data_IF_438993542164
#
_entry.id   IF_438993542164
#
_cell.length_a   1.000
_cell.length_b   1.000
_cell.length_c   1.000
_cell.angle_alpha   90.00
_cell.angle_beta   90.00
_cell.angle_gamma   90.00
#
_symmetry.space_group_name_H-M   'P 1'
#
loop_
_entity.id
_entity.type
_entity.pdbx_description
1 polymer ?
#
# COMPACT_ATOMS: atom_id res chain seq x y z
N UNK A 1 45.69 -62.80 -30.51
CA UNK A 1 44.72 -61.83 -31.35
C UNK A 1 43.41 -61.03 -30.45
N UNK A 2 43.86 -60.09 -30.90
CA UNK A 2 42.49 -58.06 -30.42
C UNK A 2 42.73 -58.42 -29.17
N UNK A 3 43.35 -57.01 -28.18
CA UNK A 3 43.34 -56.04 -28.56
C UNK A 3 42.20 -54.95 -28.50
N UNK A 4 42.22 -53.88 -27.18
CA UNK A 4 41.68 -52.76 -26.98
C UNK A 4 40.63 -53.06 -26.01
N UNK A 5 40.85 -51.78 -25.15
CA UNK A 5 41.28 -50.74 -24.57
C UNK A 5 41.35 -49.85 -23.44
N UNK A 6 42.25 -49.13 -23.52
CA UNK A 6 42.62 -48.06 -21.54
C UNK A 6 41.38 -47.28 -21.88
N UNK A 7 40.54 -46.68 -20.61
CA UNK A 7 40.53 -45.32 -20.16
C UNK A 7 40.65 -44.77 -18.65
N UNK A 8 41.66 -44.84 -18.54
CA UNK A 8 41.78 -43.57 -17.34
C UNK A 8 41.03 -42.31 -17.38
N UNK A 9 40.11 -41.85 -16.37
CA UNK A 9 39.29 -40.38 -16.77
C UNK A 9 39.14 -39.93 -15.02
N UNK A 10 40.07 -39.49 -14.93
CA UNK A 10 39.21 -38.03 -13.83
C UNK A 10 38.55 -38.00 -12.74
N UNK A 11 38.72 -38.22 -11.82
CA UNK A 11 38.18 -38.15 -10.47
C UNK A 11 37.68 -36.42 -10.21
N UNK A 12 38.26 -35.51 -11.15
CA UNK A 12 38.27 -33.98 -10.62
C UNK A 12 37.10 -33.20 -10.97
N UNK A 13 36.02 -33.78 -12.02
CA UNK A 13 35.04 -32.52 -12.70
C UNK A 13 33.96 -32.95 -12.22
N UNK A 14 33.40 -33.75 -10.82
CA UNK A 14 32.10 -33.76 -10.55
C UNK A 14 31.87 -32.85 -9.28
N UNK A 15 32.85 -32.45 -8.49
CA UNK A 15 32.57 -31.47 -7.28
C UNK A 15 32.87 -30.15 -7.43
N UNK A 16 32.89 -29.76 -8.98
CA UNK A 16 32.79 -28.92 -9.58
C UNK A 16 31.49 -27.91 -10.31
N UNK A 17 31.02 -29.16 -10.58
CA UNK A 17 29.66 -29.34 -10.89
C UNK A 17 27.87 -29.48 -10.07
N UNK A 18 28.36 -29.76 -8.95
CA UNK A 18 27.38 -29.58 -7.87
C UNK A 18 27.42 -28.19 -6.72
N UNK A 19 28.32 -27.30 -7.10
CA UNK A 19 28.30 -26.24 -6.57
C UNK A 19 27.58 -24.88 -7.14
N UNK A 20 27.61 -25.43 -8.65
CA UNK A 20 26.91 -24.34 -9.51
C UNK A 20 25.14 -24.55 -9.69
N UNK A 21 24.51 -25.09 -8.49
CA UNK A 21 23.42 -25.53 -9.03
C UNK A 21 22.33 -25.34 -8.06
N UNK A 22 23.10 -24.46 -6.47
CA UNK A 22 22.40 -24.25 -5.63
C UNK A 22 22.28 -22.25 -5.62
N UNK A 23 22.53 -21.56 -6.55
CA UNK A 23 22.56 -19.82 -6.52
C UNK A 23 21.14 -19.94 -6.10
N UNK A 24 20.44 -20.44 -5.43
CA UNK A 24 18.67 -19.66 -4.90
C UNK A 24 19.15 -18.15 -4.95
N UNK A 25 18.35 -17.41 -6.04
CA UNK A 25 18.10 -16.02 -5.31
C UNK A 25 17.88 -15.83 -3.85
N UNK A 26 19.42 -15.48 -2.82
CA UNK A 26 18.26 -15.46 -1.42
C UNK A 26 17.05 -14.46 -2.01
N UNK A 27 16.15 -14.85 -1.19
CA UNK A 27 14.61 -14.22 -1.20
C UNK A 27 15.06 -13.13 -0.40
N UNK A 28 14.71 -11.90 -0.64
CA UNK A 28 15.15 -10.55 0.10
C UNK A 28 14.19 -10.71 1.09
N UNK A 29 14.71 -10.57 2.19
CA UNK A 29 13.58 -10.26 3.36
C UNK A 29 12.84 -9.51 3.62
N UNK A 30 11.30 -9.67 4.13
CA UNK A 30 10.27 -9.10 3.67
C UNK A 30 10.55 -7.80 4.96
N UNK A 31 9.28 -6.80 4.72
CA UNK A 31 9.78 -5.81 5.57
C UNK A 31 9.32 -6.38 7.29
N UNK A 32 8.86 -7.57 7.56
CA UNK A 32 8.00 -7.64 8.43
C UNK A 32 9.48 -8.64 9.08
N UNK A 33 10.12 -9.62 8.42
CA UNK A 33 11.15 -9.94 9.23
C UNK A 33 12.75 -8.89 9.44
N UNK A 34 12.68 -7.97 8.15
CA UNK A 34 13.52 -6.61 8.71
C UNK A 34 13.02 -6.31 10.03
N UNK A 35 11.98 -6.10 10.66
CA UNK A 35 11.57 -5.03 11.94
C UNK A 35 11.86 -6.45 12.58
N UNK A 36 11.77 -7.63 12.44
CA UNK A 36 12.25 -8.81 13.63
C UNK A 36 13.67 -8.74 14.02
N UNK A 37 14.30 -8.94 12.79
CA UNK A 37 15.91 -8.54 13.01
C UNK A 37 16.56 -7.56 13.59
N UNK A 38 15.60 -6.19 13.46
CA UNK A 38 15.76 -4.92 14.00
C UNK A 38 15.68 -5.02 15.48
N UNK A 39 14.35 -5.67 15.48
CA UNK A 39 14.04 -5.70 17.34
C UNK A 39 15.10 -6.76 17.83
N UNK A 40 15.50 -7.78 17.36
CA UNK A 40 15.96 -8.76 18.19
C UNK A 40 17.21 -8.28 18.72
N UNK A 41 18.09 -7.27 17.47
CA UNK A 41 19.15 -6.65 17.95
C UNK A 41 18.97 -5.26 18.69
N UNK A 42 18.05 -4.95 18.82
CA UNK A 42 17.59 -3.75 19.76
C UNK A 42 17.34 -4.62 21.37
N UNK A 43 17.02 -5.29 21.35
CA UNK A 43 16.69 -6.42 22.48
C UNK A 43 18.10 -7.11 22.96
N UNK A 44 19.19 -7.22 22.14
CA UNK A 44 19.95 -7.94 22.47
C UNK A 44 21.07 -7.27 23.21
N UNK A 45 21.21 -7.14 24.42
CA UNK A 45 22.09 -6.29 25.51
C UNK A 45 23.33 -6.90 26.33
N UNK A 46 24.34 -7.57 25.20
CA UNK A 46 25.27 -8.05 25.88
C UNK A 46 26.54 -7.47 26.54
N UNK A 47 27.07 -7.53 27.17
CA UNK A 47 27.98 -6.54 27.70
C UNK A 47 29.23 -6.00 26.36
N UNK A 48 29.34 -7.39 25.81
CA UNK A 48 30.73 -7.49 24.28
C UNK A 48 30.00 -8.78 23.59
N UNK A 49 30.58 -8.35 22.09
CA UNK A 49 30.18 -9.03 21.24
C UNK A 49 31.27 -10.55 21.25
N UNK A 50 30.81 -11.29 20.35
CA UNK A 50 31.53 -12.16 20.25
C UNK A 50 33.10 -11.51 19.82
N UNK A 51 34.58 -12.66 19.68
CA UNK A 51 35.51 -12.66 19.72
C UNK A 51 36.38 -11.04 19.98
N UNK A 52 35.72 -10.14 21.29
CA UNK A 52 35.56 -9.33 22.09
C UNK A 52 35.81 -7.97 21.29
N UNK A 53 34.44 -8.00 20.18
CA UNK A 53 34.24 -6.69 19.61
C UNK A 53 33.57 -6.09 20.16
N UNK A 54 33.37 -4.68 19.67
CA UNK A 54 32.74 -3.35 20.59
C UNK A 54 31.22 -3.71 20.07
N UNK A 55 30.19 -3.87 21.06
CA UNK A 55 28.64 -3.85 20.76
C UNK A 55 28.15 -3.80 19.94
N UNK A 56 28.42 -2.69 19.12
CA UNK A 56 27.74 -2.21 17.99
C UNK A 56 27.91 -3.37 16.66
N UNK A 57 28.62 -4.53 17.13
CA UNK A 57 28.66 -5.18 16.07
C UNK A 57 27.57 -6.63 16.02
N UNK A 58 26.78 -6.90 17.24
CA UNK A 58 26.04 -7.41 17.36
C UNK A 58 24.77 -6.90 18.37
N UNK A 59 24.56 -5.53 18.97
CA UNK A 59 23.58 -5.52 19.50
C UNK A 59 23.55 -3.61 19.60
N UNK A 60 22.19 -3.40 19.47
CA UNK A 60 21.31 -2.30 19.18
C UNK A 60 21.03 -2.00 17.65
N UNK A 61 21.01 -0.64 17.53
CA UNK A 61 20.23 -0.07 16.33
C UNK A 61 21.17 1.03 16.20
N UNK A 62 21.38 0.96 15.07
CA UNK A 62 21.66 2.53 14.35
C UNK A 62 21.12 3.58 13.35
N UNK A 63 20.82 4.76 13.90
CA UNK A 63 19.84 5.35 13.37
C UNK A 63 20.20 6.85 13.13
N UNK A 64 19.57 6.94 12.08
CA UNK A 64 19.89 8.33 11.23
C UNK A 64 18.88 9.16 10.29
N UNK A 65 18.91 10.42 10.89
CA UNK A 65 18.23 11.68 10.08
C UNK A 65 18.69 12.10 9.08
N UNK A 66 18.25 12.74 7.85
CA UNK A 66 18.35 13.44 6.91
C UNK A 66 19.04 14.98 8.02
N UNK A 67 20.36 15.13 7.14
CA UNK A 67 20.78 16.20 7.68
C UNK A 67 20.13 17.80 7.38
N UNK A 68 20.20 18.53 8.49
CA UNK A 68 19.02 19.26 8.73
C UNK A 68 19.49 20.96 7.58
N UNK A 69 20.54 20.91 6.95
CA UNK A 69 21.30 22.25 6.57
C UNK A 69 20.73 22.30 4.91
N UNK A 70 19.81 21.92 4.59
CA UNK A 70 18.92 21.86 3.51
C UNK A 70 17.95 21.32 3.27
N UNK A 71 16.90 21.91 2.33
CA UNK A 71 15.47 21.46 2.73
C UNK A 71 15.53 20.56 1.02
N UNK A 72 14.81 19.31 1.19
CA UNK A 72 14.36 18.94 0.00
C UNK A 72 15.51 17.99 -0.32
N UNK A 73 16.42 17.60 -0.29
CA UNK A 73 17.29 16.52 -0.33
C UNK A 73 16.95 15.15 0.09
N UNK A 74 17.80 14.24 -0.61
CA UNK A 74 17.75 12.94 -0.22
C UNK A 74 18.06 12.20 1.06
N UNK A 75 17.66 11.72 1.66
CA UNK A 75 17.73 11.22 3.13
C UNK A 75 19.32 10.95 3.58
N UNK A 76 20.12 10.27 2.47
CA UNK A 76 21.05 9.73 2.53
C UNK A 76 22.32 10.83 2.08
N UNK A 77 22.10 11.52 2.24
CA UNK A 77 23.18 13.09 2.12
C UNK A 77 23.76 13.08 3.31
N UNK A 78 25.17 13.42 2.86
CA UNK A 78 26.11 14.16 3.90
C UNK A 78 25.96 15.11 4.03
N UNK A 79 26.39 16.03 4.99
CA UNK A 79 26.38 17.57 5.87
C UNK A 79 27.92 17.88 5.53
N UNK A 80 27.73 19.06 5.42
CA UNK A 80 29.43 19.59 6.09
C UNK A 80 29.88 19.51 7.00
N UNK A 81 29.12 19.06 8.12
CA UNK A 81 29.52 18.95 9.16
C UNK A 81 30.51 17.27 9.21
N UNK A 82 29.60 16.49 8.91
CA UNK A 82 29.91 15.11 8.76
C UNK A 82 31.42 14.92 7.24
N UNK A 83 31.54 15.85 6.39
CA UNK A 83 32.69 15.94 5.50
C UNK A 83 33.93 16.50 6.97
N UNK A 84 33.57 17.78 7.35
CA UNK A 84 34.40 18.03 8.48
C UNK A 84 35.19 17.00 9.58
N UNK A 85 33.84 16.82 10.18
CA UNK A 85 34.54 15.32 11.22
C UNK A 85 34.83 14.10 10.62
N UNK A 86 34.75 14.01 9.04
CA UNK A 86 35.44 12.47 8.86
C UNK A 86 34.97 11.53 8.82
N UNK A 87 33.54 11.58 9.13
CA UNK A 87 32.88 10.65 9.89
C UNK A 87 31.26 10.85 9.80
N UNK A 88 30.13 10.17 9.69
CA UNK A 88 29.06 10.02 9.87
C UNK A 88 28.30 10.07 10.63
N UNK A 89 27.73 10.92 11.59
CA UNK A 89 26.94 10.61 13.02
C UNK A 89 26.09 9.97 13.13
N UNK A 90 25.39 8.56 14.20
CA UNK A 90 24.56 8.12 13.85
C UNK A 90 23.58 7.65 15.50
N UNK A 91 22.55 8.32 15.57
CA UNK A 91 21.70 7.79 17.20
C UNK A 91 21.70 5.74 17.42
N UNK A 92 22.87 5.74 18.61
CA UNK A 92 22.14 4.51 18.93
C UNK A 92 21.30 4.39 19.91
N UNK A 93 20.64 3.24 19.56
CA UNK A 93 19.65 2.89 20.64
C UNK A 93 19.13 1.50 21.21
N UNK A 94 18.67 0.93 21.90
CA UNK A 94 18.90 -0.43 22.60
C UNK A 94 18.22 -0.22 24.09
N UNK A 95 17.58 -1.40 23.72
CA UNK A 95 16.19 -1.84 25.26
C UNK A 95 16.54 -1.18 26.48
N UNK A 96 18.31 -1.69 26.95
CA UNK A 96 18.54 -1.24 28.04
C UNK A 96 19.02 0.08 28.03
N UNK A 97 19.04 0.82 27.46
CA UNK A 97 19.82 2.27 27.57
C UNK A 97 18.62 3.30 27.56
N UNK A 98 18.71 4.53 27.85
CA UNK A 98 17.75 5.67 28.01
C UNK A 98 17.19 5.93 26.62
N UNK A 99 15.94 6.39 25.90
CA UNK A 99 15.32 6.62 25.41
C UNK A 99 16.28 7.37 24.79
N UNK A 100 16.47 7.66 23.07
CA UNK A 100 17.43 8.13 21.88
C UNK A 100 15.77 9.19 21.24
N UNK A 101 16.41 10.18 21.58
CA UNK A 101 15.80 11.39 20.46
C UNK A 101 16.54 11.64 19.37
N UNK A 102 16.75 10.93 18.44
CA UNK A 102 17.14 11.52 16.98
C UNK A 102 16.33 13.39 16.60
N UNK A 103 17.47 13.93 16.09
CA UNK A 103 17.36 14.83 15.55
C UNK A 103 16.07 15.30 14.86
N UNK A 104 15.70 14.25 14.02
CA UNK A 104 13.90 14.46 13.12
C UNK A 104 13.33 13.17 14.09
N UNK A 105 11.87 13.11 13.30
CA UNK A 105 11.16 12.07 13.55
C UNK A 105 11.20 10.92 12.56
N UNK A 106 11.57 11.14 11.26
CA UNK A 106 11.83 10.43 10.38
C UNK A 106 13.36 10.07 9.41
N UNK A 107 13.86 8.80 9.68
CA UNK A 107 14.82 8.51 9.08
C UNK A 107 15.11 7.33 8.93
N UNK A 108 16.37 6.36 8.75
CA UNK A 108 16.52 5.06 8.73
C UNK A 108 17.61 4.22 9.51
N UNK A 109 17.50 3.05 9.30
CA UNK A 109 18.26 1.80 9.74
C UNK A 109 19.29 1.74 9.24
N UNK A 110 20.72 2.01 9.77
CA UNK A 110 22.24 1.19 9.36
C UNK A 110 21.53 0.02 9.76
N UNK A 111 22.07 -0.73 8.47
CA UNK A 111 22.28 -2.12 8.78
C UNK A 111 23.38 -2.25 9.84
N UNK A 112 23.58 -3.03 10.59
CA UNK A 112 24.92 -3.61 11.53
C UNK A 112 26.61 -4.03 10.78
N UNK A 113 27.30 -4.11 11.38
CA UNK A 113 28.30 -4.18 10.24
C UNK A 113 28.64 -5.71 9.74
N UNK A 114 28.49 -6.94 10.36
CA UNK A 114 28.18 -7.41 9.84
C UNK A 114 27.74 -8.08 8.70
N UNK A 115 26.18 -7.50 9.17
CA UNK A 115 25.04 -7.65 8.16
C UNK A 115 25.71 -6.62 6.91
N UNK A 116 25.57 -5.36 7.19
CA UNK A 116 26.20 -4.81 6.11
C UNK A 116 27.39 -4.96 4.82
N UNK A 117 28.55 -5.74 5.56
CA UNK A 117 29.84 -6.21 4.91
C UNK A 117 28.94 -7.89 4.17
N UNK A 118 27.71 -8.50 4.74
CA UNK A 118 27.49 -9.72 4.02
C UNK A 118 26.23 -9.38 2.83
N UNK A 119 26.18 -8.19 2.93
CA UNK A 119 25.40 -7.40 2.17
C UNK A 119 26.08 -7.08 0.85
N UNK A 120 27.69 -6.95 1.04
CA UNK A 120 28.47 -6.19 0.16
C UNK A 120 28.77 -4.52 -0.04
N UNK A 121 28.26 -4.05 1.50
CA UNK A 121 27.89 -2.49 1.56
C UNK A 121 28.43 -2.18 2.70
N UNK A 122 30.04 -2.88 2.79
CA UNK A 122 31.10 -2.63 4.05
C UNK A 122 30.97 -1.13 4.81
N UNK A 123 31.19 -1.01 5.77
CA UNK A 123 31.29 0.39 6.29
C UNK A 123 32.47 0.30 7.68
N UNK A 124 33.12 1.22 8.10
CA UNK A 124 34.01 1.03 9.44
C UNK A 124 33.62 2.25 10.55
N UNK A 125 33.54 1.68 11.81
CA UNK A 125 33.04 2.55 12.62
C UNK A 125 34.25 3.67 13.17
N UNK A 126 34.36 4.40 13.39
CA UNK A 126 35.00 5.61 13.25
C UNK A 126 34.87 6.30 14.89
N UNK A 127 34.05 6.26 15.77
CA UNK A 127 34.19 6.20 16.55
C UNK A 127 32.55 6.39 17.24
N UNK A 128 33.02 6.25 18.90
CA UNK A 128 31.33 5.92 19.65
C UNK A 128 31.71 5.15 20.84
N UNK A 129 31.19 5.15 21.98
CA UNK A 129 31.59 4.68 23.12
C UNK A 129 29.85 4.95 24.21
N UNK A 130 29.09 3.16 22.94
CA UNK A 130 27.84 3.00 23.86
C UNK A 130 27.94 3.32 26.02
N UNK A 131 26.88 3.67 26.21
CA UNK A 131 26.89 3.89 28.11
C UNK A 131 27.31 2.70 28.35
N UNK A 132 27.14 1.26 27.67
CA UNK A 132 27.11 -0.07 28.18
C UNK A 132 28.57 -0.64 28.92
N UNK A 133 28.97 -0.90 30.36
CA UNK A 133 29.62 -0.77 30.58
C UNK A 133 30.92 -2.26 29.84
N UNK A 134 31.42 -1.82 28.99
CA UNK A 134 32.14 -2.90 28.08
C UNK A 134 34.12 -2.53 28.53
N UNK A 135 34.58 -3.59 29.06
CA UNK A 135 36.21 -3.59 29.62
C UNK A 135 36.80 -3.69 28.12
N UNK A 136 36.24 -3.49 27.06
CA UNK A 136 37.52 -3.84 25.86
C UNK A 136 36.41 -3.54 24.54
N UNK A 137 37.76 -3.06 23.79
CA UNK A 137 38.83 -2.53 23.63
C UNK A 137 38.30 -0.92 24.31
N UNK A 138 39.43 0.04 23.75
CA UNK A 138 39.09 1.32 24.10
C UNK A 138 38.30 1.79 22.71
N UNK A 139 37.05 2.22 23.31
CA UNK A 139 36.15 2.96 22.46
C UNK A 139 36.70 4.39 22.32
N UNK A 140 36.63 5.30 21.42
CA UNK A 140 36.81 6.83 21.00
C UNK A 140 35.37 7.43 21.65
N UNK A 141 34.63 8.00 22.24
CA UNK A 141 33.45 8.75 22.10
C UNK A 141 33.79 9.79 20.79
N UNK A 142 32.85 9.77 19.99
CA UNK A 142 32.67 10.88 19.10
C UNK A 142 32.86 12.17 19.74
N UNK A 143 33.74 13.26 19.07
CA UNK A 143 33.88 14.70 19.80
C UNK A 143 32.58 15.54 19.83
N UNK A 144 31.80 15.49 19.49
CA UNK A 144 30.24 15.89 18.78
C UNK A 144 29.64 15.56 19.81
N UNK A 145 29.39 14.12 20.22
CA UNK A 145 28.25 13.55 21.17
C UNK A 145 28.94 12.28 21.43
N UNK A 146 29.10 12.00 22.67
CA UNK A 146 29.65 10.75 23.43
C UNK A 146 28.96 9.45 23.49
N UNK A 147 27.46 9.95 23.41
CA UNK A 147 26.76 8.80 23.08
C UNK A 147 26.08 8.15 22.25
N UNK A 148 27.09 8.93 21.26
CA UNK A 148 26.43 8.22 19.25
C UNK A 148 27.37 7.37 18.76
N UNK A 149 27.71 6.95 17.89
CA UNK A 149 28.06 6.35 16.88
C UNK A 149 28.67 7.24 15.69
N UNK A 150 30.16 7.38 15.49
CA UNK A 150 30.07 7.84 13.89
C UNK A 150 31.05 6.73 13.52
N UNK A 151 30.70 6.29 11.83
CA UNK A 151 30.37 5.75 10.78
C UNK A 151 31.59 6.61 9.85
N UNK A 152 32.37 5.28 8.73
CA UNK A 152 33.13 6.18 7.52
C UNK A 152 32.18 6.79 6.62
N UNK A 153 32.42 7.73 6.51
CA UNK A 153 31.23 8.52 5.17
C UNK A 153 31.22 7.34 3.60
N UNK A 154 30.05 7.75 3.26
CA UNK A 154 29.79 6.91 2.08
C UNK A 154 29.64 7.74 0.77
N UNK A 155 29.70 7.29 0.04
CA UNK A 155 29.50 8.22 -1.46
C UNK A 155 28.18 8.23 -1.88
N UNK A 156 27.50 9.66 -1.44
CA UNK A 156 26.25 10.01 -1.26
C UNK A 156 25.64 9.99 -2.87
N UNK A 157 26.20 10.47 -4.10
CA UNK A 157 26.21 9.85 -4.98
C UNK A 157 25.73 8.36 -5.67
N UNK A 158 26.12 7.52 -4.62
CA UNK A 158 26.22 5.79 -5.16
C UNK A 158 24.90 5.68 -3.54
N UNK A 159 23.66 5.49 -3.50
CA UNK A 159 23.66 5.31 -2.77
C UNK A 159 23.16 3.64 -2.23
N UNK A 160 23.25 2.85 -3.48
CA UNK A 160 23.42 1.40 -3.42
C UNK A 160 24.19 1.12 -2.20
N UNK A 161 25.79 1.83 -2.74
CA UNK A 161 26.61 1.39 -1.55
C UNK A 161 26.31 1.59 0.33
N UNK A 162 25.45 2.40 0.19
CA UNK A 162 24.73 2.70 1.78
C UNK A 162 23.70 1.38 2.11
N UNK A 163 24.41 1.06 3.91
CA UNK A 163 23.47 -0.71 4.18
C UNK A 163 22.32 0.15 4.42
N UNK A 164 21.41 0.80 4.49
CA UNK A 164 20.15 1.34 4.42
C UNK A 164 19.05 0.08 4.62
N UNK A 165 19.32 -0.40 5.89
CA UNK A 165 17.98 -1.72 6.27
C UNK A 165 16.69 -1.61 6.44
N UNK A 166 16.32 -0.02 6.39
CA UNK A 166 14.84 -0.03 6.98
C UNK A 166 15.19 1.49 6.74
N UNK A 167 13.29 2.54 6.39
CA UNK A 167 13.12 3.79 7.06
C UNK A 167 12.38 3.67 7.70
N UNK A 168 12.53 4.59 8.95
CA UNK A 168 11.21 4.60 9.62
C UNK A 168 11.32 5.79 10.01
N UNK A 169 9.60 5.90 10.56
CA UNK A 169 9.26 6.99 10.86
C UNK A 169 8.58 7.09 12.65
N UNK A 170 8.46 7.82 13.55
CA UNK A 170 7.98 7.91 14.80
C UNK A 170 6.17 8.38 14.94
N UNK A 171 6.08 6.96 15.25
CA UNK A 171 4.27 6.99 15.34
C UNK A 171 4.15 7.76 16.45
N UNK A 172 4.82 8.05 17.32
CA UNK A 172 4.08 9.45 18.73
C UNK A 172 4.07 10.70 18.29
N UNK A 173 4.84 11.40 17.33
CA UNK A 173 4.66 12.86 16.33
C UNK A 173 3.88 12.77 15.42
N UNK A 174 3.27 12.08 15.26
CA UNK A 174 1.62 11.99 13.86
C UNK A 174 2.61 12.35 12.48
N UNK A 175 1.39 12.60 11.29
CA UNK A 175 2.09 12.97 9.65
C UNK A 175 3.17 12.92 9.33
N UNK A 176 3.80 11.82 9.28
CA UNK A 176 5.14 11.53 9.14
C UNK A 176 5.63 10.62 8.10
N UNK A 177 4.41 9.53 8.08
CA UNK A 177 4.29 8.29 7.12
C UNK A 177 4.12 9.19 5.56
N UNK A 178 3.81 9.85 5.32
CA UNK A 178 4.20 10.69 4.15
C UNK A 178 5.75 11.18 3.76
N UNK A 179 6.58 11.35 4.69
CA UNK A 179 7.99 11.89 4.30
C UNK A 179 8.53 10.73 4.48
N UNK A 180 8.62 9.86 5.29
CA UNK A 180 8.92 7.87 4.80
C UNK A 180 8.60 7.92 3.73
N UNK A 181 7.42 7.80 3.14
CA UNK A 181 7.06 7.20 1.83
C UNK A 181 7.95 7.76 0.70
N UNK A 182 8.12 9.15 1.07
CA UNK A 182 9.11 9.77 0.23
C UNK A 182 10.71 9.52 0.26
N UNK A 183 11.10 8.97 1.46
CA UNK A 183 11.94 8.40 1.50
C UNK A 183 12.45 7.05 0.85
N UNK A 184 11.55 6.38 0.59
CA UNK A 184 11.30 5.14 -0.11
C UNK A 184 11.50 5.35 -1.25
N UNK A 185 10.63 6.35 -1.89
CA UNK A 185 10.68 6.58 -2.96
C UNK A 185 11.94 7.12 -3.39
N UNK A 186 12.50 7.66 -2.99
CA UNK A 186 14.15 8.53 -3.41
C UNK A 186 14.94 7.46 -3.40
N UNK A 187 14.80 6.50 -2.51
CA UNK A 187 16.11 5.35 -2.67
C UNK A 187 15.93 4.83 -3.52
N UNK A 188 14.26 4.46 -4.35
CA UNK A 188 14.11 3.35 -5.20
C UNK A 188 14.33 4.01 -6.13
N UNK A 189 14.04 5.28 -6.40
CA UNK A 189 14.40 5.97 -7.55
C UNK A 189 15.90 5.88 -8.09
N UNK A 190 16.62 5.90 -7.02
CA UNK A 190 18.60 6.13 -6.86
C UNK A 190 19.03 5.07 -6.71
N UNK A 191 18.06 3.94 -6.92
CA UNK A 191 19.02 2.55 -6.42
C UNK A 191 17.92 1.52 -7.01
N UNK A 192 16.94 1.54 -7.26
CA UNK A 192 16.22 0.26 -8.06
C UNK A 192 15.48 -0.43 -6.60
N UNK A 193 15.70 -0.18 -5.57
CA UNK A 193 15.96 -1.25 -4.27
C UNK A 193 14.75 -0.47 -3.63
N UNK A 194 13.82 -1.21 -3.18
CA UNK A 194 12.48 -0.70 -2.16
C UNK A 194 13.78 -1.17 -0.56
N UNK A 195 13.25 -0.55 0.08
CA UNK A 195 13.81 -0.85 1.57
C UNK A 195 12.47 -0.53 2.36
N UNK A 196 12.34 -1.20 3.30
CA UNK A 196 11.10 -1.21 4.18
C UNK A 196 11.02 0.20 5.04
N UNK A 197 9.98 0.30 5.37
CA UNK A 197 8.89 1.28 6.30
C UNK A 197 8.68 0.75 7.84
N UNK A 198 9.21 1.46 8.48
CA UNK A 198 8.99 0.74 10.35
C UNK A 198 8.38 2.00 10.88
N UNK A 199 7.05 1.46 11.46
CA UNK A 199 6.53 2.25 12.48
C UNK A 199 7.66 2.33 13.94
N UNK A 200 8.54 3.26 14.34
CA UNK A 200 9.34 3.54 15.62
C UNK A 200 8.45 3.66 16.67
N UNK A 201 8.87 3.41 17.53
CA UNK A 201 8.29 3.74 19.13
C UNK A 201 9.58 3.38 20.26
N UNK A 202 10.30 4.61 19.64
CA UNK A 202 12.04 4.53 20.55
C UNK A 202 11.95 5.04 22.28
N UNK A 203 12.68 3.54 23.13
CA UNK A 203 12.84 4.50 24.19
C UNK A 203 12.14 4.20 25.46
N UNK A 204 10.61 3.65 25.42
CA UNK A 204 9.98 3.61 26.17
C UNK A 204 10.23 1.88 26.67
N UNK A 205 11.52 1.51 26.84
CA UNK A 205 11.54 0.10 27.62
C UNK A 205 10.65 -0.75 26.73
N UNK A 206 10.04 -0.90 26.17
CA UNK A 206 9.14 -1.54 24.90
C UNK A 206 10.09 -2.77 24.85
N UNK A 207 9.95 -4.05 24.69
CA UNK A 207 10.78 -4.75 23.58
C UNK A 207 10.24 -4.81 22.23
N UNK A 208 9.33 -4.25 21.67
CA UNK A 208 9.48 -4.02 20.42
C UNK A 208 9.36 -2.45 20.21
N UNK A 209 10.50 -2.06 19.68
CA UNK A 209 10.68 -0.79 18.99
C UNK A 209 10.14 -0.17 17.87
N UNK A 210 10.01 -1.49 16.57
CA UNK A 210 9.84 -1.21 15.51
C UNK A 210 8.75 -2.40 14.90
N UNK A 211 7.66 -1.40 14.61
CA UNK A 211 6.96 -2.07 13.86
C UNK A 211 6.78 -2.14 12.22
N UNK A 212 6.13 -3.15 11.37
CA UNK A 212 5.88 -3.41 10.03
C UNK A 212 4.47 -3.46 9.73
N UNK A 213 4.30 -2.57 8.63
CA UNK A 213 3.17 -2.60 8.32
C UNK A 213 2.75 -2.46 6.43
N UNK A 214 2.23 -3.62 5.88
CA UNK A 214 2.25 -3.75 4.64
C UNK A 214 1.67 -2.37 3.81
N UNK A 215 0.68 -2.27 4.56
CA UNK A 215 -0.18 -0.45 4.19
C UNK A 215 0.89 0.72 3.99
N UNK A 216 1.74 0.70 5.14
CA UNK A 216 2.57 1.81 4.89
C UNK A 216 3.66 2.13 3.99
N UNK A 217 3.86 0.92 3.07
CA UNK A 217 4.80 0.90 1.99
C UNK A 217 4.08 1.38 0.64
N UNK A 218 4.88 2.22 -0.22
CA UNK A 218 4.77 2.60 -1.28
C UNK A 218 4.47 1.50 -2.25
N UNK A 219 5.18 0.66 -2.22
CA UNK A 219 5.42 -0.72 -3.16
C UNK A 219 3.84 -1.86 -3.14
N UNK A 220 2.94 -0.93 -2.07
CA UNK A 220 2.07 -1.95 -1.40
C UNK A 220 1.11 -1.58 -2.82
N UNK A 221 0.85 -0.80 -3.14
CA UNK A 221 0.17 -0.46 -4.81
C UNK A 221 0.20 -1.04 -5.55
N UNK A 222 1.27 -1.92 -5.40
CA UNK A 222 1.51 -3.34 -6.78
C UNK A 222 0.54 -4.25 -6.14
N UNK A 223 0.50 -4.73 -5.47
CA UNK A 223 -0.06 -5.84 -4.72
C UNK A 223 -1.67 -5.54 -4.64
N UNK A 224 -2.23 -4.42 -4.54
CA UNK A 224 -3.92 -4.03 -4.75
C UNK A 224 -4.05 -3.90 -6.19
N UNK A 225 -3.40 -3.72 -7.14
CA UNK A 225 -3.77 -3.22 -8.41
C UNK A 225 -3.38 -5.24 -9.02
N UNK A 226 -2.79 -5.93 -8.55
CA UNK A 226 -2.75 -7.50 -8.92
C UNK A 226 -3.66 -8.30 -8.27
N UNK A 227 -4.77 -8.01 -6.90
CA UNK A 227 -5.74 -8.08 -6.09
C UNK A 227 -6.62 -7.66 -6.78
N UNK A 228 -6.68 -6.61 -7.36
CA UNK A 228 -7.80 -5.98 -8.40
C UNK A 228 -8.30 -7.03 -9.50
N UNK A 229 -7.19 -7.09 -9.98
CA UNK A 229 -6.96 -8.55 -11.36
C UNK A 229 -7.42 -9.29 -11.28
N UNK A 230 -6.95 -10.16 -9.91
CA UNK A 230 -7.53 -11.75 -9.33
C UNK A 230 -8.89 -11.08 -9.27
N UNK A 231 -9.33 -10.72 -8.76
CA UNK A 231 -11.14 -10.70 -8.38
C UNK A 231 -11.58 -9.95 -9.60
N UNK A 232 -11.28 -8.80 -10.37
CA UNK A 232 -11.91 -8.69 -11.86
C UNK A 232 -12.26 -10.52 -12.53
N UNK A 233 -10.59 -11.13 -12.71
CA UNK A 233 -10.96 -12.77 -13.83
C UNK A 233 -11.69 -13.25 -12.51
N UNK A 234 -12.04 -13.55 -11.29
CA UNK A 234 -12.44 -14.51 -10.72
C UNK A 234 -14.26 -14.84 -10.76
N UNK A 235 -14.78 -15.77 -11.97
CA UNK A 235 -16.50 -15.69 -12.13
C UNK A 235 -17.18 -16.42 -11.67
N UNK A 236 -16.68 -17.04 -10.46
CA UNK A 236 -17.57 -17.76 -9.44
C UNK A 236 -18.73 -17.10 -9.30
N UNK A 237 -20.00 -18.15 -9.02
CA UNK A 237 -21.23 -17.67 -8.81
C UNK A 237 -21.63 -17.49 -7.16
N UNK A 238 -21.01 -18.65 -6.22
CA UNK A 238 -20.93 -18.97 -4.63
C UNK A 238 -19.31 -18.45 -4.73
N UNK A 239 -19.42 -17.99 -3.09
CA UNK A 239 -18.32 -17.80 -2.54
C UNK A 239 -18.03 -18.66 -1.07
N UNK A 240 -16.93 -18.77 -0.43
CA UNK A 240 -16.78 -19.87 0.86
C UNK A 240 -17.78 -19.60 1.62
N UNK A 241 -18.18 -20.40 2.35
CA UNK A 241 -19.68 -20.45 3.30
C UNK A 241 -21.02 -20.04 2.32
N UNK A 242 -20.91 -20.51 1.31
CA UNK A 242 -22.47 -20.15 0.35
C UNK A 242 -22.98 -18.81 0.21
N UNK A 243 -22.09 -18.06 0.14
CA UNK A 243 -22.24 -16.19 0.13
C UNK A 243 -22.45 -16.05 -1.30
N UNK A 244 -22.94 -15.65 -2.05
CA UNK A 244 -22.88 -14.86 -3.27
C UNK A 244 -21.77 -14.45 -3.83
N UNK A 245 -21.58 -14.82 -5.36
CA UNK A 245 -20.17 -14.29 -5.74
C UNK A 245 -19.97 -12.96 -5.51
N UNK A 246 -20.97 -12.19 -5.55
CA UNK A 246 -20.01 -10.61 -5.42
C UNK A 246 -19.67 -10.16 -3.76
N UNK A 247 -19.58 -11.43 -2.92
CA UNK A 247 -19.03 -11.42 -1.47
C UNK A 247 -17.69 -11.69 -1.84
N UNK A 248 -17.11 -11.90 -2.98
CA UNK A 248 -15.39 -12.13 -2.76
C UNK A 248 -15.19 -12.12 -4.07
N UNK A 249 -15.52 -12.08 -5.08
CA UNK A 249 -15.52 -11.78 -6.88
C UNK A 249 -15.87 -10.34 -7.29
N UNK A 250 -15.20 -9.99 -8.48
CA UNK A 250 -15.55 -8.98 -9.16
C UNK A 250 -15.09 -7.57 -8.28
N UNK A 251 -14.95 -6.23 -8.49
CA UNK A 251 -14.39 -4.91 -8.46
C UNK A 251 -15.41 -4.03 -8.28
N UNK A 252 -15.82 -3.44 -7.32
CA UNK A 252 -16.92 -2.38 -6.92
C UNK A 252 -16.22 -0.74 -7.21
N UNK A 253 -16.37 -0.66 -8.02
CA UNK A 253 -16.08 0.94 -8.53
C UNK A 253 -16.79 2.02 -8.67
N UNK A 254 -16.43 3.26 -7.93
CA UNK A 254 -17.57 4.21 -7.53
C UNK A 254 -16.81 5.29 -8.07
N UNK A 255 -17.26 6.49 -8.83
CA UNK A 255 -16.79 8.06 -9.01
C UNK A 255 -17.76 8.49 -8.01
N UNK A 256 -16.62 9.53 -7.23
CA UNK A 256 -17.04 9.82 -5.99
C UNK A 256 -16.91 11.92 -6.34
N UNK A 257 -16.66 12.11 -7.58
CA UNK A 257 -15.92 13.22 -7.18
C UNK A 257 -15.37 13.94 -6.26
N UNK A 258 -14.49 15.16 -6.36
CA UNK A 258 -13.80 15.83 -5.22
C UNK A 258 -14.06 17.24 -5.09
N UNK A 259 -13.54 17.44 -3.62
CA UNK A 259 -13.79 19.32 -3.31
C UNK A 259 -13.69 19.08 -1.36
N UNK A 260 -13.87 20.69 -1.51
CA UNK A 260 -13.35 20.83 0.06
C UNK A 260 -14.37 21.00 0.90
N UNK A 261 -16.02 20.60 0.61
CA UNK A 261 -17.37 20.52 0.94
C UNK A 261 -17.42 19.00 1.39
N UNK A 262 -16.35 18.36 0.78
CA UNK A 262 -17.33 16.92 1.12
C UNK A 262 -15.72 15.76 1.52
N UNK A 263 -15.54 14.84 2.19
CA UNK A 263 -14.84 13.87 1.55
C UNK A 263 -15.28 12.36 0.48
N UNK A 264 -14.43 12.51 -0.59
CA UNK A 264 -14.78 11.33 -1.36
C UNK A 264 -15.63 10.40 -0.88
N UNK A 265 -14.57 9.71 0.06
CA UNK A 265 -15.35 8.54 0.74
C UNK A 265 -16.71 8.23 1.48
N UNK A 266 -17.04 9.68 1.52
CA UNK A 266 -18.87 9.94 2.19
C UNK A 266 -19.79 9.82 1.36
N UNK A 267 -21.13 9.13 1.77
CA UNK A 267 -22.22 8.89 0.74
C UNK A 267 -22.80 10.43 0.96
N UNK A 268 -23.03 10.68 0.07
CA UNK A 268 -23.71 12.08 -0.65
C UNK A 268 -25.22 12.17 0.39
N UNK A 269 -25.40 13.39 0.48
CA UNK A 269 -27.37 13.08 1.45
C UNK A 269 -28.04 12.80 0.38
N UNK A 270 -28.17 12.88 -0.76
CA UNK A 270 -29.13 12.01 -1.63
C UNK A 270 -28.43 10.68 -1.17
N UNK A 271 -27.32 10.16 -0.94
CA UNK A 271 -27.46 8.77 -1.00
C UNK A 271 -27.59 8.14 -0.08
N UNK A 272 -27.59 8.93 0.99
CA UNK A 272 -27.91 8.58 2.81
C UNK A 272 -29.58 8.74 2.70
N UNK A 273 -30.53 9.78 2.08
CA UNK A 273 -31.57 9.84 1.96
C UNK A 273 -32.44 8.37 1.30
N UNK A 274 -31.91 8.27 0.64
CA UNK A 274 -32.20 6.75 -0.33
C UNK A 274 -31.68 5.59 0.33
N UNK A 275 -30.86 5.24 1.61
CA UNK A 275 -30.33 4.50 1.72
C UNK A 275 -29.70 3.39 0.53
N UNK A 276 -28.92 4.45 -0.45
CA UNK A 276 -28.33 4.07 -1.55
C UNK A 276 -27.06 4.33 -2.33
N UNK A 277 -25.96 3.84 -2.20
CA UNK A 277 -24.84 4.30 -2.96
C UNK A 277 -24.42 3.90 -3.79
N UNK A 278 -24.72 4.15 -5.44
CA UNK A 278 -24.27 3.97 -6.98
C UNK A 278 -22.70 3.66 -6.89
N UNK A 279 -22.44 2.26 -7.47
CA UNK A 279 -21.50 1.62 -7.83
C UNK A 279 -21.55 0.90 -9.03
N UNK A 280 -20.69 1.22 -10.26
CA UNK A 280 -20.31 0.22 -11.08
C UNK A 280 -20.04 -1.16 -10.66
N UNK A 281 -19.66 -2.44 -11.19
CA UNK A 281 -19.10 -3.87 -10.71
C UNK A 281 -18.74 -4.53 -11.79
N UNK A 282 -17.46 -4.44 -11.97
CA UNK A 282 -16.76 -5.18 -12.71
C UNK A 282 -16.33 -6.82 -12.54
N UNK A 283 -16.50 -7.27 -13.54
CA UNK A 283 -15.67 -8.75 -13.62
C UNK A 283 -15.62 -9.22 -15.34
N UNK A 284 -14.96 -9.96 -15.75
CA UNK A 284 -14.38 -10.09 -17.06
C UNK A 284 -15.67 -11.18 -17.93
N UNK A 285 -17.06 -11.68 -17.08
CA UNK A 285 -18.01 -12.22 -17.72
C UNK A 285 -18.96 -11.55 -17.93
N UNK A 286 -18.67 -10.12 -17.82
CA UNK A 286 -20.13 -8.67 -17.37
C UNK A 286 -20.12 -7.87 -18.23
N UNK A 287 -18.89 -8.24 -19.68
CA UNK A 287 -18.93 -7.21 -20.65
C UNK A 287 -18.79 -5.71 -20.57
N UNK A 288 -18.20 -5.55 -19.27
CA UNK A 288 -18.43 -4.16 -19.07
C UNK A 288 -16.74 -3.03 -19.44
N UNK A 289 -17.17 -2.56 -20.29
CA UNK A 289 -15.81 -1.53 -20.32
C UNK A 289 -15.47 -0.18 -20.29
N UNK A 290 -15.98 0.19 -19.78
CA UNK A 290 -15.92 1.48 -19.03
C UNK A 290 -16.53 1.29 -17.59
N UNK A 291 -16.51 2.65 -16.98
CA UNK A 291 -17.26 2.90 -15.77
C UNK A 291 -17.94 4.39 -15.80
N UNK A 292 -18.28 4.89 -15.41
CA UNK A 292 -18.90 6.18 -15.71
C UNK A 292 -17.84 7.35 -15.51
N UNK A 293 -16.63 6.85 -15.67
CA UNK A 293 -15.62 7.62 -15.96
C UNK A 293 -15.00 8.73 -14.54
N UNK A 294 -13.74 9.30 -14.01
CA UNK A 294 -13.24 10.75 -13.50
C UNK A 294 -12.48 10.14 -12.50
N UNK A 295 -12.55 10.90 -11.09
CA UNK A 295 -12.15 10.36 -10.10
C UNK A 295 -12.96 9.25 -9.30
N UNK A 296 -12.67 8.63 -8.30
CA UNK A 296 -12.94 8.06 -6.96
C UNK A 296 -12.49 6.63 -6.37
N UNK A 297 -13.27 6.00 -5.77
CA UNK A 297 -12.73 4.98 -4.71
C UNK A 297 -12.69 3.61 -5.38
N UNK A 298 -12.31 2.37 -5.08
CA UNK A 298 -12.51 1.06 -4.95
C UNK A 298 -12.68 0.13 -3.74
N UNK A 299 -13.75 -0.28 -3.73
CA UNK A 299 -14.20 -0.82 -2.20
C UNK A 299 -13.40 -2.57 -2.70
N UNK A 300 -12.95 -2.77 -1.05
CA UNK A 300 -12.58 -4.86 -1.08
C UNK A 300 -13.74 -5.10 -1.26
N UNK A 301 -13.06 -6.11 -1.44
CA UNK A 301 -14.59 -7.61 -1.38
C UNK A 301 -15.41 -7.41 -0.11
N UNK A 302 -16.98 -7.71 -0.75
CA UNK A 302 -17.84 -7.70 0.54
C UNK A 302 -17.48 -8.52 2.15
N UNK A 303 -16.92 -9.08 1.76
CA UNK A 303 -16.25 -10.57 2.93
C UNK A 303 -15.03 -9.54 3.68
N UNK A 304 -14.34 -8.77 2.90
CA UNK A 304 -12.99 -8.62 3.76
C UNK A 304 -13.23 -7.94 4.96
N UNK A 305 -12.58 -8.21 5.87
CA UNK A 305 -12.76 -8.00 7.55
C UNK A 305 -12.58 -6.21 7.30
N UNK A 306 -13.93 -5.65 7.59
CA UNK A 306 -14.18 -4.41 8.23
C UNK A 306 -15.13 -4.10 9.44
N UNK A 307 -14.49 -2.71 10.29
CA UNK A 307 -15.18 -2.20 11.23
C UNK A 307 -16.51 -2.10 11.00
N UNK A 308 -17.24 -1.32 10.06
CA UNK A 308 -18.48 -1.11 9.18
C UNK A 308 -18.67 -2.22 7.83
N UNK A 309 -18.77 -3.23 8.15
CA UNK A 309 -19.15 -3.81 6.54
C UNK A 309 -20.23 -3.18 5.76
N UNK A 310 -19.61 -3.09 4.21
CA UNK A 310 -21.08 -2.79 3.29
C UNK A 310 -21.66 -3.79 2.99
N UNK A 311 -22.93 -3.26 2.60
CA UNK A 311 -24.15 -4.24 2.04
C UNK A 311 -24.75 -4.10 1.16
N UNK A 312 -24.55 -5.35 -0.03
CA UNK A 312 -25.04 -4.82 -1.02
C UNK A 312 -26.76 -5.04 -1.14
N UNK A 313 -27.40 -3.91 -1.63
CA UNK A 313 -28.44 -4.05 -1.57
C UNK A 313 -29.45 -4.31 -2.58
N UNK A 314 -29.21 -4.39 -4.09
CA UNK A 314 -29.75 -4.34 -5.27
C UNK A 314 -28.77 -4.42 -6.52
N UNK A 315 -29.02 -5.05 -7.53
CA UNK A 315 -28.45 -4.55 -8.49
C UNK A 315 -29.06 -4.59 -9.84
N UNK A 316 -29.06 -3.66 -10.69
CA UNK A 316 -29.44 -3.23 -12.60
C UNK A 316 -28.37 -3.92 -13.38
N UNK A 317 -28.65 -4.34 -14.05
CA UNK A 317 -27.63 -4.49 -15.28
C UNK A 317 -27.15 -3.25 -16.31
N UNK A 318 -27.86 -2.40 -16.07
CA UNK A 318 -27.81 -1.27 -16.59
C UNK A 318 -27.60 -0.20 -15.97
N UNK A 319 -27.63 1.32 -16.31
CA UNK A 319 -27.80 2.09 -15.65
C UNK A 319 -29.42 2.51 -15.29
N UNK A 320 -29.74 2.42 -14.14
CA UNK A 320 -30.92 2.64 -13.20
C UNK A 320 -31.35 4.06 -13.00
N UNK A 321 -30.21 5.06 -13.26
CA UNK A 321 -31.53 6.35 -12.50
C UNK A 321 -31.37 6.12 -11.18
N UNK A 322 -30.61 6.04 -10.53
CA UNK A 322 -31.24 5.22 -9.48
C UNK A 322 -31.44 6.74 -8.19
N UNK A 323 -30.62 7.66 -8.69
CA UNK A 323 -30.80 8.98 -7.87
C UNK A 323 -31.92 9.86 -7.89
N UNK A 324 -32.84 9.16 -8.60
CA UNK A 324 -34.42 9.42 -9.38
C UNK A 324 -35.47 8.96 -8.16
N UNK A 325 -34.81 7.81 -7.55
CA UNK A 325 -36.11 7.06 -6.78
C UNK A 325 -36.24 7.24 -5.54
N UNK A 326 -37.56 7.22 -4.81
CA UNK A 326 -37.19 7.50 -3.39
C UNK A 326 -36.75 6.45 -2.53
N UNK A 327 -36.20 4.93 -3.07
CA UNK A 327 -35.27 4.08 -2.73
C UNK A 327 -34.77 3.60 -3.80
N UNK A 328 -33.27 3.54 -3.40
CA UNK A 328 -32.69 3.59 -4.61
C UNK A 328 -32.78 2.12 -5.24
N UNK A 329 -33.21 0.79 -4.83
CA UNK A 329 -33.87 -0.56 -5.09
C UNK A 329 -35.25 -0.41 -5.58
N UNK A 330 -35.90 0.40 -5.32
CA UNK A 330 -37.55 0.64 -6.19
C UNK A 330 -37.31 0.88 -7.12
N UNK A 331 -38.74 0.14 -7.96
CA UNK A 331 -38.95 1.05 -8.93
C UNK A 331 -40.10 1.99 -8.81
N UNK A 332 -40.59 2.87 -9.73
CA UNK A 332 -41.76 3.40 -9.70
C UNK A 332 -43.09 2.74 -9.54
N UNK A 333 -43.40 3.16 -8.72
CA UNK A 333 -45.13 2.62 -8.15
C UNK A 333 -44.70 1.06 -7.42
N UNK A 334 -43.67 0.46 -7.04
CA UNK A 334 -43.04 -1.21 -6.80
C UNK A 334 -42.22 -0.93 -6.34
N UNK A 335 -41.72 -1.22 -5.07
CA UNK A 335 -40.35 -1.55 -4.19
C UNK A 335 -40.13 -2.73 -4.04
N UNK A 336 -40.72 -3.61 -5.16
CA UNK A 336 -40.55 -4.98 -4.64
C UNK A 336 -39.19 -4.93 -5.72
N UNK A 337 -37.82 -6.44 -4.80
CA UNK A 337 -37.36 -6.97 -6.16
C UNK A 337 -37.89 -7.87 -7.24
N UNK A 338 -36.60 -7.88 -7.78
CA UNK A 338 -36.91 -9.07 -8.94
C UNK A 338 -37.83 -10.44 -8.75
N UNK A 339 -36.61 -11.07 -7.86
CA UNK A 339 -37.47 -12.29 -7.17
C UNK A 339 -38.88 -12.48 -6.58
N UNK A 340 -38.99 -11.20 -5.47
CA UNK A 340 -40.52 -11.17 -5.36
C UNK A 340 -41.69 -10.71 -6.42
N UNK A 341 -40.97 -9.94 -7.67
CA UNK A 341 -41.87 -10.30 -8.20
C UNK A 341 -42.05 -11.68 -9.32
N UNK A 342 -41.63 -12.64 -8.72
CA UNK A 342 -41.28 -13.86 -10.00
C UNK A 342 -40.27 -13.95 -10.84
N UNK A 343 -40.02 -12.88 -10.80
CA UNK A 343 -38.37 -12.67 -12.14
C UNK A 343 -37.55 -13.46 -11.58
N UNK A 344 -36.62 -14.81 -12.20
CA UNK A 344 -35.34 -15.46 -11.43
C UNK A 344 -34.49 -15.73 -12.86
N UNK A 345 -35.04 -15.67 -13.82
CA UNK A 345 -34.29 -15.96 -15.19
C UNK A 345 -34.37 -14.60 -15.49
N UNK A 346 -32.98 -14.47 -16.57
CA UNK A 346 -32.45 -13.01 -17.35
C UNK A 346 -33.15 -12.95 -18.68
N UNK A 347 -34.12 -14.10 -18.85
CA UNK A 347 -35.31 -14.42 -20.05
C UNK A 347 -36.17 -14.22 -19.90
N UNK A 348 -36.79 -13.87 -18.31
CA UNK A 348 -38.12 -13.34 -17.75
C UNK A 348 -37.97 -11.67 -17.68
N UNK A 349 -36.49 -11.48 -17.04
CA UNK A 349 -36.57 -9.85 -17.13
C UNK A 349 -36.41 -9.18 -18.85
N UNK A 350 -35.74 -9.80 -19.54
CA UNK A 350 -36.04 -9.34 -20.76
C UNK A 350 -37.08 -9.27 -21.90
N UNK A 351 -37.89 -10.32 -21.25
CA UNK A 351 -39.55 -10.29 -21.85
C UNK A 351 -40.06 -9.12 -21.32
N UNK A 352 -39.78 -8.65 -20.36
CA UNK A 352 -40.48 -7.60 -19.66
C UNK A 352 -39.79 -6.46 -19.41
N UNK A 353 -38.40 -6.49 -19.47
CA UNK A 353 -37.85 -4.82 -19.52
C UNK A 353 -36.54 -5.30 -21.11
N UNK A 354 -36.94 -5.22 -21.83
CA UNK A 354 -36.00 -5.49 -23.25
C UNK A 354 -34.69 -4.35 -23.15
N UNK A 355 -35.27 -2.97 -22.75
CA UNK A 355 -34.19 -2.24 -22.51
C UNK A 355 -33.22 -2.27 -21.09
N UNK A 356 -33.37 -3.25 -20.35
CA UNK A 356 -32.96 -3.15 -19.01
C UNK A 356 -33.26 -2.63 -17.80
N UNK A 357 -34.36 -1.56 -18.25
CA UNK A 357 -34.84 -0.82 -17.29
C UNK A 357 -36.00 -1.56 -16.65
N UNK A 358 -35.68 -2.21 -15.34
CA UNK A 358 -36.49 -2.97 -14.80
C UNK A 358 -36.56 -3.01 -13.05
N UNK A 359 -36.81 -4.11 -12.56
CA UNK A 359 -36.87 -4.36 -11.13
C UNK A 359 -35.57 -4.28 -10.63
N UNK A 360 -35.11 -3.99 -9.37
CA UNK A 360 -33.96 -4.24 -8.75
C UNK A 360 -32.98 -5.83 -8.47
N UNK A 361 -32.73 -6.22 -9.25
CA UNK A 361 -32.11 -7.81 -8.28
C UNK A 361 -31.32 -8.00 -7.60
N UNK A 362 -32.28 -8.72 -6.78
CA UNK A 362 -31.86 -8.98 -5.38
C UNK A 362 -30.60 -9.53 -4.53
N UNK A 363 -30.35 -9.29 -3.40
CA UNK A 363 -29.17 -9.41 -2.78
C UNK A 363 -28.57 -11.01 -2.36
N UNK A 364 -29.28 -11.89 -3.37
CA UNK A 364 -28.75 -13.27 -3.85
C UNK A 364 -27.82 -13.72 -4.76
N UNK A 365 -27.12 -15.24 -4.36
CA UNK A 365 -26.71 -15.48 -5.06
C UNK A 365 -27.27 -16.01 -6.29
N UNK A 366 -28.53 -16.43 -6.36
CA UNK A 366 -29.74 -16.85 -7.41
C UNK A 366 -30.23 -15.92 -8.28
N UNK A 367 -30.30 -14.86 -7.58
CA UNK A 367 -30.02 -12.68 -8.49
C UNK A 367 -28.92 -12.86 -9.01
N UNK A 368 -27.83 -12.55 -8.15
CA UNK A 368 -26.52 -12.70 -9.12
C UNK A 368 -26.08 -13.35 -10.60
N UNK A 369 -26.59 -14.43 -10.43
CA UNK A 369 -26.19 -15.27 -11.70
C UNK A 369 -27.05 -14.59 -12.98
N UNK A 370 -28.79 -13.97 -12.63
CA UNK A 370 -29.33 -13.31 -13.06
C UNK A 370 -29.04 -12.25 -13.58
N UNK A 371 -27.83 -11.21 -12.95
CA UNK A 371 -26.97 -9.95 -13.46
C UNK A 371 -26.26 -10.87 -14.07
N UNK A 372 -25.25 -11.91 -13.71
CA UNK A 372 -24.33 -12.07 -15.12
C UNK A 372 -24.83 -12.27 -16.32
N UNK A 373 -25.80 -13.00 -16.11
CA UNK A 373 -26.70 -13.36 -17.60
C UNK A 373 -27.18 -12.21 -18.48
N UNK A 374 -28.00 -11.53 -17.35
CA UNK A 374 -28.20 -9.92 -18.10
C UNK A 374 -26.76 -9.56 -18.85
N UNK A 375 -25.73 -9.19 -18.39
CA UNK A 375 -25.05 -8.56 -18.65
C UNK A 375 -23.95 -8.90 -19.98
N UNK A 376 -24.49 -10.36 -20.33
CA UNK A 376 -24.20 -11.23 -21.50
C UNK A 376 -25.18 -10.23 -22.67
N UNK A 377 -26.45 -10.32 -22.60
CA UNK A 377 -27.00 -9.28 -23.03
C UNK A 377 -26.90 -7.58 -23.05
N UNK A 378 -26.27 -7.15 -22.20
CA UNK A 378 -26.73 -5.85 -22.18
C UNK A 378 -24.52 -5.20 -22.01
N UNK A 379 -24.57 -4.76 -23.11
CA UNK A 379 -23.36 -3.68 -23.56
C UNK A 379 -22.99 -2.58 -23.04
N UNK A 380 -24.06 -2.09 -22.53
CA UNK A 380 -24.14 -0.73 -21.93
C UNK A 380 -22.73 -0.55 -20.88
N UNK A 381 -21.83 0.80 -21.48
CA UNK A 381 -21.18 1.40 -20.72
C UNK A 381 -20.39 0.74 -19.80
N UNK A 382 -21.81 1.06 -18.10
CA UNK A 382 -21.59 0.24 -17.20
C UNK A 382 -22.95 -0.18 -16.19
N UNK A 383 -22.80 -0.91 -14.97
CA UNK A 383 -24.06 -1.44 -14.90
C UNK A 383 -24.46 -0.65 -13.52
N UNK A 384 -25.16 -0.79 -12.68
CA UNK A 384 -25.50 -0.43 -11.34
C UNK A 384 -25.93 -1.05 -9.94
N UNK A 385 -24.87 -1.21 -9.14
CA UNK A 385 -25.08 -1.68 -7.97
C UNK A 385 -25.40 -0.98 -6.98
N UNK A 386 -26.34 -0.96 -6.20
CA UNK A 386 -26.45 -0.81 -4.78
C UNK A 386 -26.33 -0.65 -3.64
N UNK A 387 -24.75 -0.23 -3.25
CA UNK A 387 -24.84 -0.25 -1.41
C UNK A 387 -25.46 0.37 -0.45
N UNK A 388 -26.15 -0.05 0.70
CA UNK A 388 -26.49 0.14 1.77
C UNK A 388 -25.05 1.71 2.11
N UNK A 389 -26.41 2.75 2.70
CA UNK A 389 -25.27 4.27 2.99
C UNK A 389 -25.00 3.68 4.15
N UNK A 390 -23.46 4.44 4.31
CA UNK A 390 -22.63 4.44 5.74
C UNK A 390 -22.74 5.41 6.41
N UNK A 391 -22.61 5.71 7.93
CA UNK A 391 -22.11 7.12 8.31
C UNK A 391 -20.99 7.49 8.33
N UNK A 392 -21.19 8.85 7.99
CA UNK A 392 -20.34 10.25 7.94
C UNK A 392 -18.97 9.56 8.04
N UNK A 393 -17.67 10.25 7.70
CA UNK A 393 -16.43 10.17 8.92
C UNK A 393 -16.05 9.41 9.13
N UNK A 394 -16.38 7.84 8.41
CA UNK A 394 -15.76 6.97 8.92
C UNK A 394 -14.44 5.89 8.11
N UNK A 395 -13.49 6.85 7.34
CA UNK A 395 -13.17 6.23 6.27
C UNK A 395 -12.16 4.85 6.76
N UNK A 396 -11.26 4.74 7.75
CA UNK A 396 -10.84 3.78 8.19
C UNK A 396 -11.94 2.08 8.92
N UNK A 397 -12.94 2.51 9.12
CA UNK A 397 -14.01 1.43 8.90
C UNK A 397 -14.85 1.21 8.17
N UNK A 398 -14.85 1.66 6.83
CA UNK A 398 -15.64 1.01 5.82
C UNK A 398 -14.25 0.26 4.75
N UNK A 399 -14.38 -0.78 3.97
CA UNK A 399 -13.37 -1.44 3.19
C UNK A 399 -13.12 -1.21 1.84
N UNK A 400 -12.46 0.37 2.44
CA UNK A 400 -11.51 1.02 1.18
C UNK A 400 -10.18 0.22 0.55
N UNK A 401 -10.31 0.34 -0.57
CA UNK A 401 -8.66 -0.39 -1.20
C UNK A 401 -7.90 -0.11 -1.83
N UNK A 402 -8.54 1.05 -2.53
CA UNK A 402 -7.90 1.86 -4.02
C UNK A 402 -8.65 3.41 -4.06
N UNK A 403 -7.97 4.40 -4.69
CA UNK A 403 -8.56 5.64 -4.82
C UNK A 403 -7.99 5.04 -6.43
N UNK A 404 -9.13 5.81 -7.30
CA UNK A 404 -8.52 5.14 -9.05
C UNK A 404 -9.24 6.90 -9.84
N UNK A 405 -8.53 6.53 -11.03
CA UNK A 405 -8.74 7.64 -11.87
C UNK A 405 -9.74 6.88 -12.94
N UNK A 406 -9.89 7.36 -14.33
CA UNK A 406 -9.80 7.20 -15.92
C UNK A 406 -9.54 8.18 -16.45
N UNK A 407 -8.27 8.18 -17.43
CA UNK A 407 -8.13 9.23 -18.30
C UNK A 407 -7.27 10.11 -17.52
N UNK A 408 -6.20 10.69 -18.28
CA UNK A 408 -4.93 10.92 -17.53
C UNK A 408 -4.94 12.51 -16.50
N UNK A 409 -5.99 13.19 -16.98
CA UNK A 409 -6.54 14.61 -17.10
C UNK A 409 -7.44 14.68 -15.43
N UNK A 410 -7.72 13.16 -14.56
CA UNK A 410 -8.64 13.29 -13.36
C UNK A 410 -7.02 12.51 -11.78
N UNK A 411 -6.00 12.67 -12.82
CA UNK A 411 -5.38 12.15 -11.82
C UNK A 411 -4.79 13.24 -10.63
N UNK A 412 -5.20 14.58 -11.05
CA UNK A 412 -4.41 15.48 -10.37
C UNK A 412 -5.99 15.63 -9.22
N UNK A 413 -6.80 15.39 -9.91
CA UNK A 413 -8.56 15.15 -8.72
C UNK A 413 -8.21 14.39 -7.51
N UNK A 414 -7.52 12.56 -7.96
CA UNK A 414 -7.16 11.43 -7.26
C UNK A 414 -6.66 11.86 -6.18
N UNK A 415 -5.24 12.37 -6.73
CA UNK A 415 -4.17 12.88 -5.90
C UNK A 415 -4.26 13.93 -4.66
N UNK A 416 -5.71 14.54 -5.21
CA UNK A 416 -5.96 15.56 -3.73
C UNK A 416 -6.70 14.61 -3.12
N UNK A 417 -7.53 14.08 -3.11
CA UNK A 417 -8.65 12.68 -2.65
C UNK A 417 -7.45 11.85 -1.88
N UNK A 418 -6.11 11.60 -1.73
CA UNK A 418 -5.12 10.55 -1.31
C UNK A 418 -4.23 11.81 -0.65
N UNK A 419 -4.72 13.05 -0.78
CA UNK A 419 -4.04 13.66 0.41
C UNK A 419 -5.24 14.11 1.13
N UNK A 420 -6.16 14.63 0.88
CA UNK A 420 -7.09 14.25 2.35
C UNK A 420 -7.45 13.18 2.94
N UNK A 421 -6.98 11.79 2.37
CA UNK A 421 -7.25 10.83 3.13
C UNK A 421 -5.83 10.20 3.60
N UNK A 422 -5.13 11.13 3.23
CA UNK A 422 -3.76 10.88 4.29
C UNK A 422 -3.83 12.01 5.39
N UNK A 423 -4.15 13.30 5.00
CA UNK A 423 -4.35 14.13 6.34
C UNK A 423 -5.40 13.44 7.27
N UNK A 424 -6.58 13.33 6.93
CA UNK A 424 -7.80 12.65 7.67
C UNK A 424 -7.36 10.92 8.87
N UNK A 425 -6.50 10.82 8.00
CA UNK A 425 -6.58 9.15 8.53
C UNK A 425 -5.02 9.10 9.05
N UNK A 426 -4.00 9.79 8.54
CA UNK A 426 -2.23 9.52 8.69
C UNK A 426 -2.10 8.16 7.57
N UNK A 427 -2.74 7.65 7.19
CA UNK A 427 -2.54 6.48 6.34
C UNK A 427 -2.28 6.45 4.36
N UNK A 428 -1.74 5.61 4.09
CA UNK A 428 -1.50 6.00 2.73
C UNK A 428 -2.28 5.02 1.94
N UNK A 429 -3.17 5.46 0.93
CA UNK A 429 -4.22 5.32 0.29
C UNK A 429 -3.73 5.09 -1.72
N UNK A 430 -3.32 3.67 -2.01
CA UNK A 430 -2.77 3.52 -3.18
C UNK A 430 -3.37 4.35 -4.42
N UNK A 431 -3.31 5.23 -5.34
CA UNK A 431 -4.26 5.24 -6.87
C UNK A 431 -4.00 4.27 -7.48
N UNK A 432 -4.74 3.74 -8.34
CA UNK A 432 -4.66 2.93 -9.36
C UNK A 432 -5.11 3.23 -10.49
N UNK A 433 -5.02 3.69 -11.67
CA UNK A 433 -5.32 3.95 -12.87
C UNK A 433 -6.57 3.00 -13.56
N UNK A 434 -7.41 2.91 -14.16
CA UNK A 434 -8.43 2.13 -14.75
C UNK A 434 -8.75 2.24 -15.90
N UNK A 435 -8.39 1.02 -16.27
CA UNK A 435 -8.66 0.96 -17.85
C UNK A 435 -9.76 -0.18 -18.42
N UNK A 436 -10.65 -0.50 -18.36
CA UNK A 436 -11.89 -1.35 -18.40
C UNK A 436 -11.47 -1.96 -20.11
N UNK A 437 -11.18 -1.43 -20.73
CA UNK A 437 -11.19 -1.82 -22.06
C UNK A 437 -9.83 -2.47 -22.74
N UNK A 438 -8.53 -2.34 -21.61
CA UNK A 438 -7.48 -2.98 -21.83
C UNK A 438 -7.55 -4.66 -21.64
N UNK A 439 -6.71 -5.54 -22.69
CA UNK A 439 -6.54 -6.57 -22.14
C UNK A 439 -6.40 -6.87 -20.28
N UNK A 440 -7.09 -8.17 -19.88
CA UNK A 440 -6.74 -8.44 -18.34
C UNK A 440 -5.50 -8.84 -18.18
N UNK A 441 -4.85 -7.90 -16.88
CA UNK A 441 -3.51 -7.76 -16.79
C UNK A 441 -2.44 -6.29 -16.64
N UNK A 442 -3.63 -5.78 -17.65
CA UNK A 442 -3.62 -4.23 -18.03
C UNK A 442 -4.67 -2.52 -17.69
N UNK A 443 -5.49 -3.42 -16.72
CA UNK A 443 -7.13 -3.35 -16.30
C UNK A 443 -6.60 -2.00 -15.21
N UNK A 444 -5.94 -2.52 -14.34
CA UNK A 444 -5.61 -2.11 -12.98
C UNK A 444 -4.11 -1.84 -12.76
N UNK A 445 -3.57 -0.43 -13.20
CA UNK A 445 -1.79 -0.28 -13.22
C UNK A 445 -2.12 0.96 -12.12
N UNK A 446 -0.37 0.35 -11.24
CA UNK A 446 0.28 1.28 -10.47
C UNK A 446 1.17 1.80 -10.98
N UNK A 447 1.15 3.07 -10.18
CA UNK A 447 2.43 3.95 -10.59
C UNK A 447 2.90 4.14 -9.53
N UNK A 448 4.10 4.23 -8.44
CA UNK A 448 4.45 5.31 -7.91
C UNK A 448 4.78 6.51 -7.51
N UNK A 449 5.50 7.03 -9.20
CA UNK A 449 5.13 8.53 -9.97
C UNK A 449 3.71 9.04 -9.63
N UNK A 450 2.68 8.55 -9.66
CA UNK A 450 1.27 9.22 -9.69
C UNK A 450 0.92 9.26 -8.01
N UNK A 451 1.70 9.05 -7.11
CA UNK A 451 1.45 9.27 -5.90
C UNK A 451 1.39 10.37 -4.89
N UNK A 452 1.63 11.56 -5.64
CA UNK A 452 2.06 12.83 -5.28
C UNK A 452 0.98 13.05 -4.02
N UNK A 453 -0.07 12.98 -4.24
CA UNK A 453 -1.41 13.26 -2.90
C UNK A 453 -0.54 12.97 -1.35
N UNK A 454 0.39 11.51 -1.37
CA UNK A 454 0.74 10.99 -0.05
C UNK A 454 1.74 11.43 -0.22
N UNK A 455 3.00 12.03 -0.87
CA UNK A 455 3.98 12.12 -0.36
C UNK A 455 4.68 13.63 -0.24
N UNK A 456 3.49 14.40 -1.02
CA UNK A 456 3.90 16.21 -0.84
C UNK A 456 2.71 16.61 -0.03
N UNK A 457 2.40 16.48 1.18
CA UNK A 457 1.66 17.08 2.04
C UNK A 457 1.72 18.54 1.86
N UNK A 458 0.80 18.97 1.08
CA UNK A 458 0.74 20.76 1.21
C UNK A 458 1.38 21.08 -0.22
N UNK A 459 2.12 20.23 -1.49
CA UNK A 459 2.03 20.35 -2.43
C UNK A 459 1.08 20.28 -3.50
N UNK A 460 0.46 21.34 -3.73
CA UNK A 460 -1.36 21.07 -4.88
C UNK A 460 -1.73 20.25 -3.94
N UNK A 461 -3.19 20.68 -3.85
CA UNK A 461 -4.02 21.02 -5.14
C UNK A 461 -5.20 22.73 -4.63
N UNK A 462 -4.82 23.61 -5.53
CA UNK A 462 -6.21 24.42 -5.39
C UNK A 462 -7.02 22.98 -5.83
N UNK A 463 -8.42 22.84 -5.39
CA UNK A 463 -9.46 22.12 -6.28
C UNK A 463 -9.81 23.03 -7.89
N UNK A 464 -9.09 22.48 -8.85
CA UNK A 464 -9.01 22.64 -10.07
C UNK A 464 -10.58 23.07 -10.69
N UNK A 465 -10.98 24.91 -10.66
CA UNK A 465 -12.10 24.82 -11.49
C UNK A 465 -12.70 24.42 -12.59
N UNK A 466 -12.61 23.02 -12.99
CA UNK A 466 -13.11 22.35 -13.20
C UNK A 466 -14.70 21.40 -12.97
N UNK A 467 -15.28 20.95 -13.89
CA UNK A 467 -16.49 20.75 -14.26
C UNK A 467 -17.23 19.57 -12.39
N UNK A 468 -16.13 18.90 -11.97
CA UNK A 468 -15.99 17.75 -11.26
C UNK A 468 -16.13 18.72 -9.46
N UNK A 469 -16.35 19.86 -9.63
CA UNK A 469 -16.10 20.74 -7.84
C UNK A 469 -16.97 21.09 -7.84
N UNK A 470 -18.34 20.45 -8.36
CA UNK A 470 -19.70 21.18 -7.90
C UNK A 470 -20.44 20.59 -6.95
N UNK A 471 -20.43 21.27 -5.89
CA UNK A 471 -21.53 20.23 -4.69
C UNK A 471 -22.89 20.19 -4.92
N UNK A 472 -23.26 20.90 -6.53
CA UNK A 472 -24.69 20.14 -7.31
C UNK A 472 -24.36 18.18 -7.89
N UNK A 473 -23.11 18.07 -8.26
CA UNK A 473 -22.84 16.72 -8.67
C UNK A 473 -22.61 15.97 -7.60
N UNK A 474 -22.27 16.30 -5.96
CA UNK A 474 -22.25 16.17 -4.83
C UNK A 474 -23.51 15.20 -4.53
N UNK A 475 -24.17 16.71 -4.26
CA UNK A 475 -25.61 16.51 -3.88
C UNK A 475 -26.94 15.78 -4.54
N UNK A 476 -26.13 15.87 -6.26
CA UNK A 476 -27.42 15.41 -7.28
C UNK A 476 -26.60 13.51 -7.42
N UNK A 477 -25.59 12.85 -7.22
CA UNK A 477 -25.03 11.76 -7.86
C UNK A 477 -25.99 10.83 -8.30
N UNK A 478 -26.07 10.93 -9.85
CA UNK A 478 -26.46 10.11 -10.59
C UNK A 478 -28.20 9.53 -10.47
#
# INVERSE_FOLDING_TARGET
MFCRRVLTMTLGGLVAAWLALLAFPALALNGADVAHLINQRYRNTPSKCFVNSPVYECSGVLLRTAPRDGAGGNFWRLSADDAAAGYAELSYARQDLPRVDPPDTVGFVLADRPTAAGDGKPYALVCGCPPVQSPLPPCTPCPANASAAGVSLWNASAPASLAVQAIYYDVAAGGQLAQALRYQKQYFDGTGQWVPILKASIGDGAATAFGFDERDQLDWGYAVAKQLEARYLDTRITCPGNLPGYDCSGVLIRNTGFGTAFHAWNPSPNSVSRNGVSFSYARVDMNMTLTTGGVGIIMRELSAPAQHPVIWRCAFPVNAVTAQRPDSCSTEGDARLCDALGITTAAQYLATWANGNGCGLAPSAAQFGVLVDLRKSFVDKHNEVILAAWPQDIPTQIPLESLFYTGAENLPGTEYVQQDYMAVTGRFMPIVSVTLSAAPGAIFTYDPGQQDGALLPGARFIAPGSRSTNLHWWNSEY
#
